data_IF_247391130041
#
_entry.id   IF_247391130041
#
_cell.length_a   1.000
_cell.length_b   1.000
_cell.length_c   1.000
_cell.angle_alpha   90.00
_cell.angle_beta   90.00
_cell.angle_gamma   90.00
#
_symmetry.space_group_name_H-M   'P 1'
#
loop_
_entity.id
_entity.type
_entity.pdbx_description
1 polymer ?
#
# COMPACT_ATOMS: atom_id res chain seq x y z
N UNK A 1 -15.85 -3.81 12.80
CA UNK A 1 -14.63 -4.11 11.81
C UNK A 1 -13.56 -3.53 12.41
N UNK A 2 -12.61 -4.24 12.43
CA UNK A 2 -10.75 -3.95 12.87
C UNK A 2 -9.96 -3.39 12.17
N UNK A 3 -8.98 -2.84 12.09
CA UNK A 3 -8.51 -1.41 11.22
C UNK A 3 -7.80 -2.73 10.11
N UNK A 4 -7.44 -4.01 10.58
CA UNK A 4 -7.06 -4.65 9.34
C UNK A 4 -8.25 -4.93 8.37
N UNK A 5 -9.40 -5.25 8.40
CA UNK A 5 -10.59 -5.81 7.89
C UNK A 5 -11.08 -4.68 7.18
N UNK A 6 -10.92 -3.01 7.28
CA UNK A 6 -10.84 -1.98 7.17
C UNK A 6 -9.71 -2.03 5.97
N UNK A 7 -8.51 -2.17 6.25
CA UNK A 7 -7.66 -1.89 5.72
C UNK A 7 -7.72 -2.50 4.15
N UNK A 8 -8.02 -4.13 4.54
CA UNK A 8 -7.98 -5.09 3.39
C UNK A 8 -9.07 -4.45 2.24
N UNK A 9 -10.58 -3.88 3.12
CA UNK A 9 -11.24 -3.34 1.97
C UNK A 9 -10.81 -2.29 1.07
N UNK A 10 -10.14 -1.28 1.79
CA UNK A 10 -9.71 -0.54 1.13
C UNK A 10 -8.39 -0.90 0.14
N UNK A 11 -7.44 -1.79 0.56
CA UNK A 11 -6.48 -2.47 -0.26
C UNK A 11 -7.79 -3.02 -2.03
N UNK A 12 -8.33 -3.67 -1.14
CA UNK A 12 -8.87 -4.52 -2.66
C UNK A 12 -10.18 -3.66 -3.67
N UNK A 13 -10.25 -2.69 -2.70
CA UNK A 13 -11.20 -1.26 -3.27
C UNK A 13 -10.09 -0.50 -4.53
N UNK A 14 -8.81 -0.51 -4.12
CA UNK A 14 -7.74 0.41 -4.53
C UNK A 14 -6.37 0.39 -5.10
N UNK A 15 -5.94 -0.62 -4.52
CA UNK A 15 -4.75 -1.28 -4.60
C UNK A 15 -4.61 -2.20 -5.82
N UNK A 16 -5.54 -3.62 -5.71
CA UNK A 16 -5.47 -4.38 -6.58
C UNK A 16 -5.35 -4.46 -7.82
N UNK A 17 -5.76 -2.96 -8.54
CA UNK A 17 -5.79 -2.64 -10.35
C UNK A 17 -4.14 -3.11 -10.30
N UNK A 18 -2.79 -2.80 -9.82
CA UNK A 18 -1.43 -2.70 -9.95
C UNK A 18 -1.10 -3.41 -8.95
N UNK A 19 -1.23 -3.73 -7.61
CA UNK A 19 -0.74 -4.62 -6.83
C UNK A 19 -1.10 -5.90 -6.87
N UNK A 20 -0.79 -7.00 -6.57
CA UNK A 20 -0.97 -8.15 -6.22
C UNK A 20 -2.29 -8.06 -5.51
N UNK A 21 -3.80 -8.86 -5.27
CA UNK A 21 -4.46 -9.47 -4.37
C UNK A 21 -3.93 -10.12 -3.33
N UNK A 22 -2.99 -10.52 -3.59
CA UNK A 22 -1.91 -11.23 -2.04
C UNK A 22 -0.80 -9.82 -1.94
N UNK A 23 -0.46 -9.10 -0.75
CA UNK A 23 0.25 -8.04 -0.79
C UNK A 23 1.60 -8.64 -1.00
N UNK A 24 1.98 -9.43 -0.47
CA UNK A 24 3.60 -10.12 -0.91
C UNK A 24 4.05 -10.77 -1.90
N UNK A 25 2.70 -10.56 -2.82
CA UNK A 25 3.26 -10.64 -4.15
C UNK A 25 3.42 -9.65 -5.19
N UNK A 26 4.23 -10.06 -6.50
CA UNK A 26 4.16 -8.67 -7.54
C UNK A 26 3.01 -8.63 -8.04
N UNK A 27 2.43 -7.92 -7.95
CA UNK A 27 1.27 -7.25 -9.35
C UNK A 27 1.79 -7.07 -10.40
N UNK A 28 0.57 -6.77 -11.20
CA UNK A 28 1.08 -6.32 -13.06
C UNK A 28 1.60 -4.78 -13.21
N UNK A 29 1.63 -4.07 -11.96
CA UNK A 29 2.29 -2.41 -12.03
C UNK A 29 3.25 -2.50 -11.27
N UNK A 30 2.66 -2.53 -9.66
CA UNK A 30 3.35 -2.49 -8.61
C UNK A 30 4.39 -3.71 -7.93
N UNK A 31 4.76 -3.59 -7.07
CA UNK A 31 5.96 -4.82 -6.23
C UNK A 31 5.31 -4.95 -5.24
N UNK A 32 6.00 -5.99 -4.76
CA UNK A 32 5.11 -6.61 -3.43
C UNK A 32 5.43 -5.60 -2.11
N UNK A 33 4.07 -5.21 -1.32
CA UNK A 33 4.14 -4.44 -0.74
C UNK A 33 3.86 -4.67 0.98
N UNK A 34 3.64 -5.75 1.15
CA UNK A 34 3.27 -6.46 2.23
C UNK A 34 4.22 -6.09 3.22
N UNK A 35 4.22 -5.44 4.52
CA UNK A 35 4.57 -5.23 5.76
C UNK A 35 5.66 -3.81 5.41
N UNK A 36 4.67 -2.84 4.24
CA UNK A 36 5.14 -1.05 4.42
C UNK A 36 4.72 -0.69 5.50
N UNK A 37 6.00 0.49 5.88
CA UNK A 37 5.92 1.17 7.16
C UNK A 37 4.75 2.21 6.49
N UNK A 38 4.14 2.73 7.35
CA UNK A 38 3.27 4.03 7.52
C UNK A 38 3.45 5.39 6.64
N UNK A 39 4.45 5.35 7.39
CA UNK A 39 5.67 6.71 6.58
C UNK A 39 5.50 6.06 4.53
N UNK A 40 6.26 5.32 4.64
CA UNK A 40 5.85 4.83 3.18
C UNK A 40 4.42 4.82 2.24
N UNK A 41 3.61 4.32 3.72
CA UNK A 41 2.28 4.25 2.85
C UNK A 41 2.16 5.42 2.46
N UNK A 42 2.13 6.69 3.45
CA UNK A 42 1.49 7.65 3.72
C UNK A 42 1.83 8.94 2.17
N UNK A 43 3.42 8.63 2.26
CA UNK A 43 4.14 9.07 1.32
C UNK A 43 3.80 8.95 -0.02
N UNK A 44 3.43 7.35 -0.44
CA UNK A 44 2.87 7.09 -1.77
C UNK A 44 1.53 7.27 -2.08
N UNK A 45 0.90 7.07 -1.07
CA UNK A 45 -0.77 7.30 -0.99
C UNK A 45 -0.77 8.76 -1.52
N UNK A 46 -0.35 9.87 -0.30
CA UNK A 46 -0.79 10.76 -0.41
C UNK A 46 -0.45 11.76 -1.65
N UNK A 47 1.04 11.37 -1.69
CA UNK A 47 1.82 12.61 -2.77
C UNK A 47 3.23 11.55 -3.84
N UNK A 48 2.48 10.74 -4.02
CA UNK A 48 3.36 9.30 -4.75
C UNK A 48 4.79 10.01 -4.39
N UNK A 49 5.52 10.15 -3.15
CA UNK A 49 6.93 10.56 -2.55
C UNK A 49 7.39 8.74 -2.22
N UNK A 50 8.53 8.84 -1.82
CA UNK A 50 9.40 7.81 -1.36
C UNK A 50 9.78 8.79 0.17
N UNK A 51 9.92 7.94 0.84
CA UNK A 51 10.54 8.52 2.65
C UNK A 51 12.02 8.24 2.20
N UNK A 52 12.90 9.60 2.60
CA UNK A 52 14.30 9.20 2.55
C UNK A 52 14.81 8.33 2.68
N UNK A 53 16.14 8.27 1.99
CA UNK A 53 16.75 6.54 2.09
C UNK A 53 15.64 5.07 1.54
N UNK A 54 14.23 5.10 1.68
CA UNK A 54 13.87 4.47 0.88
C UNK A 54 14.76 3.95 -0.65
N UNK A 55 14.41 3.00 -1.06
CA UNK A 55 15.46 2.63 -2.00
C UNK A 55 13.68 2.00 -2.99
N UNK A 56 13.19 2.64 -4.19
CA UNK A 56 11.97 2.11 -4.70
C UNK A 56 12.63 0.63 -5.76
N UNK A 57 11.05 -0.06 -5.16
CA UNK A 57 11.70 -1.83 -5.77
C UNK A 57 11.29 -1.87 -7.08
N UNK A 58 10.58 -0.76 -7.58
CA UNK A 58 10.61 -0.92 -8.97
C UNK A 58 10.21 0.86 -9.79
N UNK A 59 10.82 0.82 -10.75
CA UNK A 59 10.75 2.05 -11.52
C UNK A 59 9.65 2.46 -12.11
N UNK A 60 8.63 1.69 -12.36
CA UNK A 60 7.46 1.81 -12.42
C UNK A 60 6.60 3.21 -12.10
N UNK A 61 5.81 4.42 -13.02
CA UNK A 61 5.23 5.33 -12.79
C UNK A 61 3.58 5.30 -12.70
N UNK A 62 2.90 4.10 -12.61
CA UNK A 62 1.66 4.00 -12.76
C UNK A 62 0.85 4.32 -11.94
N UNK A 63 1.01 4.33 -10.93
CA UNK A 63 0.53 4.56 -9.35
C UNK A 63 -0.19 6.24 -9.31
N UNK A 64 -1.10 6.28 -8.96
CA UNK A 64 -1.51 7.68 -9.11
C UNK A 64 -2.05 8.05 -7.19
N UNK A 65 -2.02 9.09 -6.92
CA UNK A 65 -2.59 10.03 -5.98
C UNK A 65 -3.75 9.47 -5.73
N UNK A 66 -3.71 9.16 -4.17
CA UNK A 66 -5.46 8.58 -3.69
C UNK A 66 -5.97 9.34 -2.66
N UNK A 67 -5.78 11.14 -2.38
CA UNK A 67 -5.41 11.90 -1.55
C UNK A 67 -6.88 11.59 0.15
N UNK A 68 -7.96 11.26 -1.09
CA UNK A 68 -9.16 10.86 -0.58
C UNK A 68 -8.87 9.79 0.54
N UNK A 69 -7.96 8.97 0.75
CA UNK A 69 -7.92 7.82 1.84
C UNK A 69 -6.87 8.39 2.96
N UNK A 70 -6.91 9.35 2.90
CA UNK A 70 -6.27 10.01 4.12
C UNK A 70 -6.57 9.45 5.24
N UNK A 71 -7.55 9.41 5.34
CA UNK A 71 -8.04 8.65 6.51
C UNK A 71 -8.84 7.35 7.23
N UNK A 72 -7.65 7.01 5.82
CA UNK A 72 -7.71 5.16 5.76
C UNK A 72 -6.13 4.60 5.65
N UNK A 73 -5.05 5.38 5.89
CA UNK A 73 -3.67 5.42 6.07
C UNK A 73 -3.34 3.91 6.94
N UNK A 74 -3.92 4.56 8.39
CA UNK A 74 -3.19 3.52 9.78
C UNK A 74 -4.05 2.21 9.23
N UNK A 75 -5.16 2.09 8.77
CA UNK A 75 -6.00 1.20 8.54
C UNK A 75 -5.24 -0.03 7.46
N UNK A 76 -5.12 0.75 6.26
CA UNK A 76 -4.43 0.12 4.99
C UNK A 76 -2.69 -0.62 5.61
N UNK A 77 -2.45 0.34 6.45
CA UNK A 77 -1.12 0.15 7.42
C UNK A 77 -1.05 -1.36 8.16
N UNK A 78 -2.25 -1.74 8.96
CA UNK A 78 -2.08 -2.49 9.43
C UNK A 78 -2.85 -3.50 8.70
N UNK A 79 -3.31 -3.66 7.77
CA UNK A 79 -3.74 -4.80 6.82
C UNK A 79 -2.24 -5.05 6.30
N UNK A 80 -1.25 -4.34 5.48
CA UNK A 80 -0.21 -4.96 4.89
C UNK A 80 1.05 -5.24 6.15
N UNK A 81 0.52 -4.78 7.26
CA UNK A 81 1.55 -5.31 8.57
C UNK A 81 1.10 -7.13 8.52
N UNK A 82 -0.25 -7.11 8.78
CA UNK A 82 -0.60 -8.35 9.02
C UNK A 82 -0.32 -9.45 7.83
N UNK A 83 -0.49 -8.69 6.54
CA UNK A 83 -0.28 -9.88 5.34
C UNK A 83 0.96 -9.76 4.97
N UNK A 84 2.34 -9.25 5.96
CA UNK A 84 3.78 -9.34 6.14
C UNK A 84 4.03 -10.80 7.13
N UNK A 85 3.00 -11.21 7.92
CA UNK A 85 3.25 -12.16 8.69
C UNK A 85 2.89 -13.49 8.66
N UNK A 86 2.83 -14.11 6.96
CA UNK A 86 2.67 -15.04 6.43
C UNK A 86 3.77 -15.48 5.80
#
# INVERSE_FOLDING_TARGET
MTPVERGRIVYMTNCVVCHNANPSLAGSQGPPIAGSSRELVYDRVMFLKYPPGYTPKRTSHAMRALPQLANRIDDLTAFLAEAAKN
#
